data_IF_553732476385
#
_entry.id   IF_553732476385
#
_cell.length_a   1.000
_cell.length_b   1.000
_cell.length_c   1.000
_cell.angle_alpha   90.00
_cell.angle_beta   90.00
_cell.angle_gamma   90.00
#
_symmetry.space_group_name_H-M   'P 1'
#
loop_
_entity.id
_entity.type
_entity.pdbx_description
1 polymer ?
#
# COMPACT_ATOMS: atom_id res chain seq x y z
N UNK A 1 -8.79 -19.50 12.68
CA UNK A 1 -10.19 -19.56 11.65
C UNK A 1 -11.50 -19.01 12.74
N UNK A 2 -11.31 -17.92 12.77
CA UNK A 2 -12.76 -17.44 13.12
C UNK A 2 -14.03 -17.83 13.29
N UNK A 3 -14.51 -18.42 13.83
CA UNK A 3 -16.07 -19.18 13.75
C UNK A 3 -17.07 -17.66 13.76
N UNK A 4 -16.97 -16.90 12.43
CA UNK A 4 -18.51 -16.24 13.00
C UNK A 4 -19.82 -16.64 13.25
N UNK A 5 -20.51 -15.90 14.23
CA UNK A 5 -20.80 -17.24 14.76
C UNK A 5 -22.22 -17.60 14.83
N UNK A 6 -22.89 -18.77 15.02
CA UNK A 6 -24.39 -18.91 14.99
C UNK A 6 -25.04 -17.45 15.29
N UNK A 7 -26.12 -17.42 14.42
CA UNK A 7 -27.38 -16.12 14.56
C UNK A 7 -27.74 -16.58 15.87
N UNK A 8 -26.83 -15.63 17.06
CA UNK A 8 -28.12 -15.54 18.19
C UNK A 8 -29.06 -14.42 18.27
N UNK A 9 -30.33 -14.91 18.02
CA UNK A 9 -31.29 -13.70 18.64
C UNK A 9 -30.94 -12.86 19.88
N UNK A 10 -30.67 -11.76 20.33
CA UNK A 10 -30.20 -11.04 21.40
C UNK A 10 -31.40 -10.07 21.15
N UNK A 11 -32.32 -10.05 22.19
CA UNK A 11 -33.34 -9.09 22.50
C UNK A 11 -32.69 -8.44 23.85
N UNK A 12 -33.13 -7.05 23.24
CA UNK A 12 -32.76 -5.27 24.67
C UNK A 12 -33.99 -4.91 24.97
N UNK A 13 -33.67 -4.73 26.22
CA UNK A 13 -35.14 -4.19 27.34
C UNK A 13 -34.86 -3.39 27.60
N UNK A 14 -35.52 -1.89 26.95
CA UNK A 14 -35.47 -0.89 27.86
C UNK A 14 -36.38 -0.44 29.33
N UNK A 15 -36.07 0.23 30.25
CA UNK A 15 -36.31 0.79 31.18
C UNK A 15 -37.31 1.58 31.01
N UNK A 16 -38.99 1.44 32.40
CA UNK A 16 -39.57 3.15 31.69
C UNK A 16 -39.00 4.32 32.87
N UNK A 17 -37.97 4.58 32.65
CA UNK A 17 -36.59 5.68 32.98
C UNK A 17 -37.31 6.90 31.55
N UNK A 18 -36.62 8.34 31.89
CA UNK A 18 -36.84 9.17 31.30
C UNK A 18 -35.83 9.16 30.12
N UNK A 19 -34.45 8.65 30.53
CA UNK A 19 -32.95 8.53 29.31
C UNK A 19 -33.57 7.39 28.48
N UNK A 20 -34.34 6.81 28.77
CA UNK A 20 -34.50 5.32 27.58
C UNK A 20 -36.04 5.56 26.84
N UNK A 21 -36.79 6.11 27.54
CA UNK A 21 -37.82 6.88 26.76
C UNK A 21 -37.32 7.69 25.74
N UNK A 22 -36.59 8.71 26.20
CA UNK A 22 -36.12 9.76 25.02
C UNK A 22 -35.52 9.00 24.11
N UNK A 23 -34.38 7.89 24.54
CA UNK A 23 -33.75 7.42 23.36
C UNK A 23 -34.66 6.14 22.81
N UNK A 24 -35.85 5.77 22.70
CA UNK A 24 -36.78 4.76 22.31
C UNK A 24 -37.45 6.06 20.70
N UNK A 25 -37.69 6.74 21.93
CA UNK A 25 -38.86 7.99 20.98
C UNK A 25 -37.63 8.62 19.24
N UNK A 26 -36.47 8.65 20.02
CA UNK A 26 -35.53 8.79 18.87
C UNK A 26 -35.12 7.71 17.71
N UNK A 27 -35.20 6.88 18.51
CA UNK A 27 -34.58 5.15 17.41
C UNK A 27 -35.98 4.91 16.52
N UNK A 28 -37.33 5.43 17.15
CA UNK A 28 -39.00 5.04 16.67
C UNK A 28 -38.62 6.62 15.31
N UNK A 29 -38.59 7.25 15.66
CA UNK A 29 -38.43 8.68 14.66
C UNK A 29 -37.38 8.08 13.76
N UNK A 30 -35.77 7.67 13.95
CA UNK A 30 -35.52 7.40 12.94
C UNK A 30 -35.93 5.50 11.70
N UNK A 31 -36.32 5.07 12.48
CA UNK A 31 -37.28 3.61 11.88
C UNK A 31 -38.07 4.47 10.97
N UNK A 32 -39.39 5.07 11.48
CA UNK A 32 -40.05 6.04 10.57
C UNK A 32 -39.67 6.70 9.16
N UNK A 33 -38.58 7.13 9.40
CA UNK A 33 -37.91 7.87 8.13
C UNK A 33 -37.43 6.99 6.86
N UNK A 34 -36.88 5.34 8.04
CA UNK A 34 -36.42 4.28 7.04
C UNK A 34 -36.95 3.52 7.06
N UNK A 35 -38.07 2.49 7.28
CA UNK A 35 -38.96 1.51 7.29
C UNK A 35 -38.12 0.14 7.11
N UNK A 36 -37.89 0.12 6.31
CA UNK A 36 -36.62 -0.86 5.60
C UNK A 36 -35.49 -1.24 6.62
N UNK A 37 -35.18 -0.34 7.49
CA UNK A 37 -34.09 -0.69 8.59
C UNK A 37 -34.51 -0.86 9.94
N UNK A 38 -33.94 -1.99 10.54
CA UNK A 38 -34.54 -2.73 12.07
C UNK A 38 -33.31 -1.74 12.79
N UNK A 39 -33.66 -2.04 13.81
CA UNK A 39 -33.22 -1.64 15.47
C UNK A 39 -31.94 -1.78 15.72
N UNK A 40 -31.51 -3.01 15.01
CA UNK A 40 -30.54 -4.06 14.81
C UNK A 40 -29.13 -3.28 13.77
N UNK A 41 -29.32 -2.81 12.56
CA UNK A 41 -28.92 -1.92 11.50
C UNK A 41 -28.39 -0.71 12.28
N UNK A 42 -29.40 -0.15 12.86
CA UNK A 42 -29.07 1.55 13.38
C UNK A 42 -27.74 0.63 14.53
N UNK A 43 -27.91 -0.02 14.62
CA UNK A 43 -27.26 -0.64 16.04
C UNK A 43 -25.65 -0.89 15.23
N UNK A 44 -25.77 -1.59 14.69
CA UNK A 44 -24.37 -1.97 13.61
C UNK A 44 -24.20 -0.82 13.29
N UNK A 45 -25.24 -0.10 12.52
CA UNK A 45 -24.30 1.62 12.10
C UNK A 45 -23.39 2.64 13.07
N UNK A 46 -24.37 2.39 13.83
CA UNK A 46 -23.66 3.25 15.17
C UNK A 46 -22.19 2.65 15.96
N UNK A 47 -22.05 1.43 15.38
CA UNK A 47 -20.73 0.69 16.33
C UNK A 47 -19.62 0.94 15.15
N UNK A 48 -20.27 0.62 13.98
CA UNK A 48 -19.34 1.02 12.96
C UNK A 48 -18.70 2.46 12.79
N UNK A 49 -19.73 3.06 12.87
CA UNK A 49 -19.43 4.80 13.03
C UNK A 49 -18.65 5.22 14.40
N UNK A 50 -18.48 4.28 15.11
CA UNK A 50 -17.97 4.42 16.95
C UNK A 50 -16.66 3.93 16.76
N UNK A 51 -16.43 2.72 16.10
CA UNK A 51 -15.06 1.98 16.24
C UNK A 51 -14.28 2.14 14.35
N UNK A 52 -14.69 2.86 13.70
CA UNK A 52 -14.02 3.15 11.94
C UNK A 52 -13.74 4.43 11.92
N UNK A 53 -14.71 5.50 12.44
CA UNK A 53 -14.19 6.23 12.37
C UNK A 53 -13.56 7.27 13.55
N UNK A 54 -12.21 8.08 13.37
CA UNK A 54 -11.60 8.44 14.05
C UNK A 54 -12.43 10.31 14.92
N UNK A 55 -11.89 9.88 16.10
CA UNK A 55 -13.04 11.14 16.46
C UNK A 55 -12.87 12.49 15.54
N UNK A 56 -11.66 12.85 14.85
CA UNK A 56 -11.83 14.11 14.59
C UNK A 56 -12.87 14.28 13.50
N UNK A 57 -13.10 13.18 13.07
CA UNK A 57 -14.43 13.52 12.15
C UNK A 57 -15.71 12.75 12.41
N UNK A 58 -16.29 12.41 13.54
CA UNK A 58 -17.17 12.01 14.21
C UNK A 58 -17.92 13.57 14.25
N UNK A 59 -19.59 13.17 14.05
CA UNK A 59 -19.99 14.68 14.01
C UNK A 59 -20.42 14.61 15.48
N UNK A 60 -20.26 15.38 16.20
CA UNK A 60 -20.08 16.07 17.57
C UNK A 60 -21.85 16.18 17.81
N UNK A 61 -22.37 15.42 18.65
CA UNK A 61 -23.86 14.93 19.16
C UNK A 61 -23.72 16.30 20.26
N UNK A 62 -24.21 17.66 19.55
CA UNK A 62 -24.11 18.60 19.99
C UNK A 62 -25.48 18.95 19.52
N UNK A 63 -26.55 19.01 20.30
CA UNK A 63 -27.86 19.67 20.27
C UNK A 63 -28.52 20.07 18.62
N UNK A 64 -29.40 19.31 18.95
CA UNK A 64 -30.64 19.56 18.05
C UNK A 64 -31.38 21.29 17.88
N UNK A 65 -30.65 22.04 17.32
CA UNK A 65 -30.56 23.23 17.61
C UNK A 65 -29.71 24.00 16.63
N UNK A 66 -29.51 23.71 15.52
CA UNK A 66 -29.66 24.97 14.47
C UNK A 66 -29.58 24.64 13.12
N UNK A 67 -30.61 25.11 12.10
CA UNK A 67 -30.40 24.28 10.47
C UNK A 67 -28.58 25.25 10.01
N UNK A 68 -28.35 24.12 10.36
CA UNK A 68 -26.57 24.98 9.51
C UNK A 68 -27.07 25.22 8.26
N UNK A 69 -27.28 26.21 7.89
CA UNK A 69 -27.48 26.92 6.43
C UNK A 69 -26.27 25.60 5.41
N UNK A 70 -26.77 25.08 3.90
CA UNK A 70 -26.36 24.77 3.36
C UNK A 70 -25.32 24.96 2.78
N UNK A 71 -25.23 26.80 2.89
CA UNK A 71 -23.71 27.22 2.64
C UNK A 71 -22.88 26.99 4.08
N UNK A 72 -22.57 26.52 4.67
CA UNK A 72 -21.92 26.22 5.91
C UNK A 72 -21.08 24.70 5.66
N UNK A 73 -21.56 24.03 4.96
CA UNK A 73 -21.38 23.00 5.01
C UNK A 73 -20.46 22.77 3.26
N UNK A 74 -21.11 23.51 2.15
CA UNK A 74 -20.57 23.91 0.58
C UNK A 74 -19.33 24.33 1.26
N UNK A 75 -19.04 25.65 2.60
CA UNK A 75 -17.95 26.41 2.35
C UNK A 75 -16.62 25.46 3.32
N UNK A 76 -16.75 24.45 4.05
CA UNK A 76 -16.19 23.12 4.17
C UNK A 76 -16.15 22.86 3.22
N UNK A 77 -16.23 22.45 2.48
CA UNK A 77 -16.43 21.23 1.16
C UNK A 77 -15.36 21.86 0.12
N UNK A 78 -15.15 23.35 -0.48
CA UNK A 78 -14.82 24.24 -1.23
C UNK A 78 -13.68 24.36 -0.70
N UNK A 79 -13.60 24.49 1.05
CA UNK A 79 -12.03 24.58 1.55
C UNK A 79 -11.00 23.35 1.83
N UNK A 80 -12.29 21.70 1.61
CA UNK A 80 -11.29 20.75 1.56
C UNK A 80 -10.70 20.88 0.49
N UNK A 81 -11.71 21.12 -1.15
CA UNK A 81 -11.29 20.61 -2.28
C UNK A 81 -10.21 21.92 -2.66
N UNK A 82 -10.00 22.99 -1.65
CA UNK A 82 -8.68 23.90 -1.70
C UNK A 82 -7.89 23.46 -1.39
N UNK A 83 -7.52 22.73 -0.15
CA UNK A 83 -6.51 22.02 0.46
C UNK A 83 -6.21 20.92 -0.39
N UNK A 84 -7.33 20.22 -1.48
CA UNK A 84 -6.58 18.76 -1.81
C UNK A 84 -5.72 19.12 -3.06
N UNK A 85 -5.90 20.63 -3.38
CA UNK A 85 -5.33 21.02 -5.11
C UNK A 85 -4.13 21.26 -4.28
N UNK A 86 -4.13 22.42 -3.80
CA UNK A 86 -2.74 22.75 -3.21
C UNK A 86 -1.73 21.71 -2.76
N UNK A 87 -2.54 20.59 -2.49
CA UNK A 87 -1.60 19.36 -2.03
C UNK A 87 -1.00 18.80 -3.02
N UNK A 88 -2.19 18.26 -3.86
CA UNK A 88 -1.60 18.17 -5.16
C UNK A 88 -0.53 18.49 -6.04
N UNK A 89 -0.92 20.13 -6.03
CA UNK A 89 0.14 20.64 -7.14
C UNK A 89 1.08 20.87 -6.35
N UNK A 90 1.77 20.63 -4.79
CA UNK A 90 3.02 20.24 -4.33
C UNK A 90 3.69 19.02 -4.58
N UNK A 91 2.66 17.45 -4.69
CA UNK A 91 3.10 16.57 -4.61
C UNK A 91 3.25 16.65 -6.41
N UNK A 92 2.95 16.93 -7.37
CA UNK A 92 3.19 16.96 -8.75
C UNK A 92 4.53 17.68 -9.17
N UNK A 93 4.33 18.83 -8.32
CA UNK A 93 5.67 19.62 -7.85
C UNK A 93 7.06 19.35 -7.79
N UNK A 94 6.81 18.16 -7.24
CA UNK A 94 7.75 17.33 -5.98
C UNK A 94 8.46 16.11 -6.94
N UNK A 95 7.14 15.33 -7.22
CA UNK A 95 7.76 13.86 -7.89
C UNK A 95 8.00 14.58 -9.49
N UNK A 96 7.59 15.59 -10.34
CA UNK A 96 8.33 15.80 -11.51
C UNK A 96 9.74 16.28 -11.37
N UNK A 97 9.80 17.11 -10.49
CA UNK A 97 11.67 17.50 -9.65
C UNK A 97 12.46 15.98 -9.29
N UNK A 98 12.00 15.23 -9.36
CA UNK A 98 12.81 13.43 -8.54
C UNK A 98 12.39 13.14 -9.99
N UNK A 99 11.48 13.14 -10.77
CA UNK A 99 11.75 12.01 -12.06
C UNK A 99 12.64 12.79 -12.89
N UNK A 100 12.75 14.62 -12.90
CA UNK A 100 13.59 14.82 -13.68
C UNK A 100 15.01 14.82 -13.50
N UNK A 101 15.26 14.62 -12.16
CA UNK A 101 16.47 14.02 -11.39
C UNK A 101 17.27 12.68 -11.88
N UNK A 102 16.54 12.04 -11.67
CA UNK A 102 16.61 10.51 -12.15
C UNK A 102 16.55 10.56 -13.95
N UNK A 103 15.99 10.86 -14.54
CA UNK A 103 16.44 11.24 -16.08
C UNK A 103 17.79 11.53 -16.09
N UNK A 104 18.25 12.70 -15.78
CA UNK A 104 19.30 13.49 -15.90
C UNK A 104 20.66 12.36 -15.64
N UNK A 105 19.99 11.65 -14.35
CA UNK A 105 21.26 11.15 -13.72
C UNK A 105 21.45 9.49 -14.94
N UNK A 106 20.16 8.90 -15.35
CA UNK A 106 20.06 7.76 -16.05
C UNK A 106 20.76 8.24 -17.37
N UNK A 107 20.66 9.79 -18.02
CA UNK A 107 21.51 9.64 -18.91
C UNK A 107 22.95 9.91 -18.82
N UNK A 108 23.57 10.47 -18.18
CA UNK A 108 24.89 10.73 -17.30
C UNK A 108 25.51 8.84 -17.22
N UNK A 109 24.55 8.53 -16.88
CA UNK A 109 25.07 6.43 -16.50
C UNK A 109 24.92 5.88 -18.05
N UNK A 110 24.33 6.51 -19.15
CA UNK A 110 24.30 5.82 -20.37
C UNK A 110 25.28 6.21 -21.03
N UNK A 111 25.68 7.78 -21.15
CA UNK A 111 26.94 8.24 -21.57
C UNK A 111 28.38 7.52 -21.35
N UNK A 112 27.89 7.30 -19.75
CA UNK A 112 29.18 6.88 -18.93
C UNK A 112 29.78 5.35 -19.42
N UNK A 113 28.95 4.75 -19.51
CA UNK A 113 28.36 3.01 -20.29
C UNK A 113 29.02 3.16 -21.73
N UNK A 114 28.64 4.30 -22.58
CA UNK A 114 29.11 4.17 -24.33
C UNK A 114 30.40 4.50 -24.04
N UNK A 115 30.62 5.39 -23.34
CA UNK A 115 32.62 5.76 -23.32
C UNK A 115 33.37 4.70 -23.28
N UNK A 116 32.56 3.60 -21.68
CA UNK A 116 33.39 2.58 -21.74
C UNK A 116 33.15 1.53 -22.53
N UNK A 117 32.24 1.04 -23.34
CA UNK A 117 31.83 0.36 -24.42
C UNK A 117 32.89 0.82 -25.67
N UNK A 118 32.95 2.30 -26.02
CA UNK A 118 34.58 2.33 -26.64
C UNK A 118 35.79 2.00 -26.55
N UNK A 119 35.96 2.49 -25.06
CA UNK A 119 37.60 2.04 -24.35
C UNK A 119 37.42 0.80 -24.26
N UNK A 120 36.77 -0.07 -23.94
CA UNK A 120 37.09 -1.33 -24.42
C UNK A 120 36.90 -2.15 -25.68
N UNK A 121 36.19 -1.73 -26.28
CA UNK A 121 36.25 -2.08 -28.22
C UNK A 121 37.73 -0.93 -28.63
N UNK A 122 37.94 -0.23 -28.11
CA UNK A 122 39.36 0.18 -29.04
C UNK A 122 40.37 -0.20 -28.28
N UNK A 123 40.60 -1.54 -27.27
CA UNK A 123 41.69 -1.97 -26.98
C UNK A 123 42.96 -2.02 -28.21
N UNK A 124 44.25 -1.58 -28.59
CA UNK A 124 44.91 -2.16 -29.29
C UNK A 124 45.29 -3.04 -29.63
N UNK A 125 44.81 -4.07 -30.52
CA UNK A 125 45.42 -5.68 -30.64
C UNK A 125 46.95 -5.30 -31.13
N UNK A 126 48.16 -4.77 -30.49
CA UNK A 126 49.42 -4.92 -30.51
C UNK A 126 49.93 -5.68 -29.71
N UNK A 127 51.03 -6.98 -30.78
CA UNK A 127 51.48 -8.13 -30.53
C UNK A 127 51.02 -9.11 -29.36
N UNK A 128 50.15 -10.03 -29.93
CA UNK A 128 51.08 -11.44 -29.94
C UNK A 128 51.08 -12.46 -30.94
N UNK A 129 52.32 -11.60 -31.67
CA UNK A 129 52.85 -12.53 -33.10
C UNK A 129 53.98 -13.29 -32.10
N UNK A 130 54.03 -14.51 -31.54
CA UNK A 130 54.86 -15.13 -30.72
C UNK A 130 54.22 -16.50 -30.65
N UNK A 131 54.08 -17.44 -31.16
CA UNK A 131 55.02 -18.44 -31.23
C UNK A 131 54.92 -19.63 -32.13
N UNK A 132 55.76 -20.11 -33.41
CA UNK A 132 55.09 -20.96 -33.72
C UNK A 132 55.30 -22.39 -33.32
N UNK A 133 54.41 -23.56 -33.95
CA UNK A 133 54.82 -24.62 -34.48
C UNK A 133 54.97 -26.11 -33.68
N UNK A 134 54.46 -27.17 -33.68
CA UNK A 134 54.30 -28.84 -33.87
C UNK A 134 53.82 -29.07 -32.46
N UNK A 135 52.99 -29.87 -31.90
CA UNK A 135 52.96 -31.27 -32.78
C UNK A 135 51.73 -32.19 -32.00
N UNK A 136 50.68 -33.35 -32.18
CA UNK A 136 49.81 -33.67 -32.12
C UNK A 136 50.21 -34.55 -31.00
N UNK A 137 48.52 -34.83 -30.78
CA UNK A 137 48.21 -36.83 -30.02
C UNK A 137 48.14 -37.36 -28.86
N UNK A 138 47.07 -37.66 -28.31
CA UNK A 138 47.28 -38.93 -27.71
C UNK A 138 47.08 -39.38 -25.90
N UNK A 139 46.73 -40.18 -25.14
CA UNK A 139 45.60 -40.62 -25.19
C UNK A 139 45.40 -40.83 -23.61
N UNK A 140 44.39 -41.54 -22.83
CA UNK A 140 43.85 -42.19 -21.67
C UNK A 140 43.37 -41.78 -20.50
N UNK A 141 42.16 -41.95 -20.24
CA UNK A 141 41.20 -41.63 -19.02
C UNK A 141 41.90 -41.70 -17.33
N UNK A 142 41.04 -40.78 -16.80
CA UNK A 142 40.52 -41.84 -15.70
C UNK A 142 39.20 -40.37 -15.14
N UNK A 143 38.09 -41.76 -14.63
CA UNK A 143 36.71 -41.58 -14.57
C UNK A 143 35.92 -40.69 -13.21
N UNK A 144 35.17 -40.06 -13.33
CA UNK A 144 34.52 -39.47 -12.04
C UNK A 144 33.18 -38.48 -12.52
N UNK A 145 32.01 -39.12 -12.13
CA UNK A 145 31.04 -38.16 -12.65
C UNK A 145 30.44 -36.88 -11.57
N UNK A 146 30.15 -36.04 -12.41
CA UNK A 146 28.81 -34.89 -12.10
C UNK A 146 28.56 -34.78 -10.78
N UNK A 147 28.67 -33.23 -10.27
CA UNK A 147 27.78 -32.40 -9.41
C UNK A 147 27.71 -31.34 -9.73
N UNK A 148 26.44 -30.72 -10.58
CA UNK A 148 26.69 -29.59 -11.75
C UNK A 148 26.73 -28.64 -10.32
N UNK A 149 27.41 -27.49 -10.72
CA UNK A 149 27.48 -25.97 -9.93
C UNK A 149 25.92 -25.36 -10.34
N UNK A 150 25.42 -24.87 -9.21
CA UNK A 150 24.15 -24.07 -9.42
C UNK A 150 24.57 -22.86 -9.37
N UNK A 151 23.88 -21.72 -10.49
CA UNK A 151 24.42 -20.56 -9.99
C UNK A 151 24.09 -20.38 -8.94
N UNK A 152 24.67 -19.30 -8.62
CA UNK A 152 24.35 -18.45 -7.51
C UNK A 152 22.79 -17.65 -7.84
N UNK A 153 22.02 -18.10 -6.88
CA UNK A 153 20.22 -17.73 -6.90
C UNK A 153 20.84 -16.33 -6.19
N UNK A 154 20.14 -15.29 -7.18
CA UNK A 154 19.91 -13.73 -6.57
C UNK A 154 18.71 -14.14 -5.58
N UNK A 155 18.73 -14.09 -4.19
CA UNK A 155 17.87 -14.19 -3.33
C UNK A 155 17.61 -12.69 -3.13
N UNK A 156 16.64 -12.34 -3.33
CA UNK A 156 15.70 -11.40 -3.34
C UNK A 156 15.73 -10.51 -1.60
N UNK A 157 16.36 -9.37 -1.80
CA UNK A 157 16.80 -9.05 -0.26
C UNK A 157 15.44 -9.15 0.73
N UNK A 158 14.12 -8.68 -0.05
CA UNK A 158 12.89 -8.74 0.79
C UNK A 158 12.66 -9.99 0.93
N UNK A 159 12.92 -11.13 0.32
CA UNK A 159 12.27 -12.35 0.83
C UNK A 159 13.38 -12.99 1.34
N UNK A 160 14.66 -12.49 1.72
CA UNK A 160 15.32 -13.25 2.98
C UNK A 160 15.22 -12.36 4.23
N UNK A 161 14.11 -11.19 4.15
CA UNK A 161 13.69 -10.13 5.46
C UNK A 161 13.03 -11.22 5.77
N UNK A 162 11.96 -11.77 4.81
CA UNK A 162 10.87 -11.99 5.57
C UNK A 162 10.84 -13.70 5.63
N UNK A 163 11.77 -14.36 5.30
CA UNK A 163 12.58 -15.89 5.75
C UNK A 163 12.45 -15.96 7.18
N UNK A 164 13.15 -14.92 7.83
CA UNK A 164 13.33 -14.18 9.27
C UNK A 164 12.28 -14.75 10.17
N UNK A 165 11.11 -14.34 9.77
CA UNK A 165 9.78 -14.01 10.50
C UNK A 165 9.27 -15.53 9.93
N UNK A 166 9.29 -16.56 9.03
CA UNK A 166 8.16 -17.87 8.93
C UNK A 166 9.32 -19.04 9.69
N UNK A 167 10.88 -18.91 9.93
CA UNK A 167 11.30 -19.91 11.21
C UNK A 167 10.88 -19.38 12.74
N UNK A 168 10.25 -18.39 13.27
CA UNK A 168 9.64 -18.62 14.62
C UNK A 168 8.21 -19.11 14.74
N UNK A 169 7.74 -19.71 13.51
CA UNK A 169 6.18 -20.37 13.86
C UNK A 169 6.56 -21.85 14.19
#
# INVERSE_FOLDING_TARGET
>A
MFQWSKKVVRSVTFNPGVADESLLALVDSHLEKDPEKTFSDLCKEALWQSLCVPESVRPSPTTPEKPTAPAFEEQQIAELQRQVAVLEERFFAKESNRLEVMERQLLQLSQQVAQLAIMVNERPIIQLQTQATSAPQEVVNHTNYTVAATPPQDVDPVISRLSQYLDDF
#
